data_IF_314952752245
#
_entry.id   IF_314952752245
#
_cell.length_a   1.000
_cell.length_b   1.000
_cell.length_c   1.000
_cell.angle_alpha   90.00
_cell.angle_beta   90.00
_cell.angle_gamma   90.00
#
_symmetry.space_group_name_H-M   'P 1'
#
loop_
_entity.id
_entity.type
_entity.pdbx_description
1 polymer ?
#
# COMPACT_ATOMS: atom_id res chain seq x y z
N UNK A 1 -34.58 -27.29 46.62
CA UNK A 1 -34.42 -26.47 47.85
C UNK A 1 -33.12 -26.33 48.17
N UNK A 2 -31.72 -27.28 48.44
CA UNK A 2 -30.62 -27.56 48.37
C UNK A 2 -29.74 -27.23 47.43
N UNK A 3 -30.00 -27.08 46.50
CA UNK A 3 -29.28 -26.57 45.20
C UNK A 3 -29.15 -24.97 45.21
N UNK A 4 -30.35 -24.36 45.93
CA UNK A 4 -30.11 -22.95 45.56
C UNK A 4 -29.97 -22.33 47.08
N UNK A 5 -29.35 -23.04 47.80
CA UNK A 5 -28.25 -22.05 49.05
C UNK A 5 -27.16 -22.48 48.69
N UNK A 6 -26.26 -23.31 48.13
CA UNK A 6 -25.53 -23.37 47.94
C UNK A 6 -24.87 -22.55 46.44
N UNK A 7 -25.39 -22.05 45.50
CA UNK A 7 -25.61 -20.83 44.40
C UNK A 7 -25.62 -19.51 45.26
N UNK A 8 -26.19 -19.18 46.17
CA UNK A 8 -26.29 -17.75 47.01
C UNK A 8 -25.00 -17.88 47.65
N UNK A 9 -24.28 -18.75 48.30
CA UNK A 9 -23.02 -18.65 48.88
C UNK A 9 -22.08 -18.56 48.24
N UNK A 10 -21.85 -19.23 46.52
CA UNK A 10 -20.79 -19.20 45.93
C UNK A 10 -20.43 -17.63 45.71
N UNK A 11 -21.99 -16.94 45.04
CA UNK A 11 -22.20 -15.71 44.22
C UNK A 11 -22.10 -14.55 45.85
N UNK A 12 -22.17 -14.68 46.84
CA UNK A 12 -21.67 -14.08 48.06
C UNK A 12 -19.84 -13.70 47.86
N UNK A 13 -19.44 -15.21 47.54
CA UNK A 13 -17.95 -14.79 47.87
C UNK A 13 -17.24 -13.97 46.71
N UNK A 14 -18.05 -14.66 46.02
CA UNK A 14 -17.36 -13.96 44.20
C UNK A 14 -17.58 -12.36 44.17
N UNK A 15 -18.98 -12.13 44.67
CA UNK A 15 -19.47 -10.27 44.46
C UNK A 15 -18.25 -9.79 45.99
N UNK A 16 -17.32 -10.14 46.66
CA UNK A 16 -16.50 -9.66 47.70
C UNK A 16 -14.75 -9.57 46.87
N UNK A 17 -15.31 -10.11 45.89
CA UNK A 17 -13.52 -10.11 45.09
C UNK A 17 -13.67 -8.90 44.02
N UNK A 18 -14.64 -8.71 43.75
CA UNK A 18 -14.48 -7.53 42.23
C UNK A 18 -15.32 -6.21 42.88
N UNK A 19 -14.76 -5.67 44.18
CA UNK A 19 -15.12 -4.15 44.22
C UNK A 19 -14.11 -3.13 44.07
N UNK A 20 -12.92 -3.43 43.22
CA UNK A 20 -12.22 -2.62 42.96
C UNK A 20 -12.07 -2.31 41.63
N UNK A 21 -12.78 -1.62 41.18
CA UNK A 21 -12.56 -0.09 40.12
C UNK A 21 -13.65 -1.44 38.64
N UNK A 22 -14.57 -0.65 38.30
CA UNK A 22 -14.80 0.05 36.59
C UNK A 22 -14.98 -1.15 35.78
N UNK A 23 -17.15 -0.83 35.86
CA UNK A 23 -17.65 -1.50 35.33
C UNK A 23 -17.98 -0.85 33.63
N UNK A 24 -17.34 -1.46 32.44
CA UNK A 24 -18.66 -2.09 31.75
C UNK A 24 -18.58 -3.92 30.99
N UNK A 25 -20.02 -3.88 31.00
CA UNK A 25 -20.56 -5.04 30.36
C UNK A 25 -21.23 -4.52 29.42
N UNK A 26 -20.89 -4.97 28.05
CA UNK A 26 -21.11 -4.57 26.60
C UNK A 26 -21.45 -5.89 26.36
N UNK A 27 -22.39 -6.83 26.34
CA UNK A 27 -22.96 -7.63 25.52
C UNK A 27 -23.08 -7.15 23.60
N UNK A 28 -21.94 -7.61 23.35
CA UNK A 28 -21.84 -7.64 21.67
C UNK A 28 -21.36 -9.48 21.20
N UNK A 29 -22.17 -10.04 20.20
CA UNK A 29 -21.48 -10.75 19.58
C UNK A 29 -20.33 -10.13 18.81
N UNK A 30 -19.17 -10.24 19.30
CA UNK A 30 -18.04 -10.09 18.25
C UNK A 30 -17.94 -11.96 17.44
N UNK A 31 -17.59 -11.33 16.37
CA UNK A 31 -17.11 -12.65 15.58
C UNK A 31 -15.42 -12.65 16.04
N UNK A 32 -14.77 -13.58 16.24
CA UNK A 32 -13.28 -13.65 16.34
C UNK A 32 -12.36 -12.56 15.33
N UNK A 33 -12.33 -11.44 15.92
CA UNK A 33 -11.34 -10.12 14.74
C UNK A 33 -10.34 -10.68 14.33
N UNK A 34 -10.64 -11.05 13.25
CA UNK A 34 -8.89 -11.72 12.57
C UNK A 34 -7.90 -11.29 13.92
N UNK A 35 -6.70 -11.99 14.64
CA UNK A 35 -5.42 -11.62 15.08
C UNK A 35 -4.77 -10.02 14.46
N UNK A 36 -5.01 -8.75 14.29
CA UNK A 36 -4.00 -8.34 14.23
C UNK A 36 -2.88 -8.90 13.72
N UNK A 37 -1.50 -8.88 12.73
CA UNK A 37 -0.53 -9.09 12.84
C UNK A 37 0.46 -7.82 12.82
N UNK A 38 0.66 -8.31 14.55
CA UNK A 38 1.15 -7.25 15.19
C UNK A 38 2.76 -6.86 14.57
N UNK A 39 2.98 -6.10 13.57
CA UNK A 39 4.24 -5.94 13.30
C UNK A 39 5.31 -5.13 13.86
N UNK A 40 6.33 -5.64 14.23
CA UNK A 40 7.26 -4.81 15.53
C UNK A 40 7.17 -3.48 15.10
N UNK A 41 7.27 -2.57 16.06
CA UNK A 41 7.66 -1.27 15.70
C UNK A 41 9.24 -1.16 15.63
N UNK A 42 9.89 -0.36 14.84
CA UNK A 42 11.37 -0.17 14.90
C UNK A 42 12.08 1.15 14.73
N UNK A 43 13.00 1.39 15.61
CA UNK A 43 13.21 2.74 15.69
C UNK A 43 14.23 3.30 14.21
N UNK A 44 14.05 3.02 13.39
CA UNK A 44 14.43 3.09 12.42
C UNK A 44 13.93 2.75 10.69
N UNK A 45 13.21 4.11 10.14
CA UNK A 45 12.42 3.95 9.10
C UNK A 45 13.30 2.83 8.35
N UNK A 46 14.42 2.50 8.00
CA UNK A 46 15.29 1.60 7.38
C UNK A 46 14.78 0.30 7.78
N UNK A 47 14.62 -0.26 9.11
CA UNK A 47 14.66 -1.20 9.90
C UNK A 47 12.59 -1.67 9.59
N UNK A 48 12.13 -0.42 9.81
CA UNK A 48 10.92 -0.74 9.89
C UNK A 48 10.24 -1.67 8.25
N UNK A 49 11.02 -0.19 6.83
CA UNK A 49 10.71 -1.11 5.94
C UNK A 49 11.27 -2.18 5.42
N UNK A 50 12.48 -2.61 6.20
CA UNK A 50 13.24 -3.95 6.24
C UNK A 50 12.24 -5.06 6.21
N UNK A 51 11.80 -4.48 7.29
CA UNK A 51 10.76 -5.56 7.94
C UNK A 51 9.32 -6.31 7.09
N UNK A 52 8.73 -5.30 6.71
CA UNK A 52 7.57 -5.17 5.69
C UNK A 52 8.07 -5.63 4.35
N UNK A 53 9.16 -5.31 4.11
CA UNK A 53 9.32 -6.03 2.41
C UNK A 53 9.98 -7.03 2.51
N UNK A 54 10.82 -7.53 4.03
CA UNK A 54 10.51 -9.40 4.02
C UNK A 54 9.48 -10.34 4.49
N UNK A 55 8.36 -9.91 4.81
CA UNK A 55 6.98 -10.30 4.70
C UNK A 55 6.87 -10.64 3.42
N UNK A 56 6.62 -8.64 2.74
CA UNK A 56 6.29 -9.35 1.22
C UNK A 56 7.00 -10.26 0.37
N UNK A 57 8.35 -10.58 0.11
CA UNK A 57 8.89 -11.24 -0.35
C UNK A 57 8.78 -12.95 -0.06
N UNK A 58 8.75 -12.84 1.51
CA UNK A 58 8.57 -14.26 2.02
C UNK A 58 7.15 -14.88 1.42
N UNK A 59 6.39 -13.83 1.52
CA UNK A 59 4.96 -14.25 0.98
C UNK A 59 4.59 -14.41 -0.75
N UNK A 60 5.60 -14.63 -1.50
CA UNK A 60 5.84 -15.17 -2.83
C UNK A 60 6.12 -16.48 -2.99
N UNK A 61 6.35 -16.77 -1.90
CA UNK A 61 7.49 -18.43 -1.97
C UNK A 61 6.55 -19.60 -1.34
N UNK A 62 5.29 -18.66 -0.69
CA UNK A 62 4.09 -19.81 -0.44
C UNK A 62 2.93 -20.33 -1.11
N UNK A 63 3.46 -21.85 -1.92
CA UNK A 63 2.50 -22.51 -2.89
C UNK A 63 1.32 -22.83 -1.92
N UNK A 64 -0.20 -22.03 -2.35
CA UNK A 64 -0.72 -22.66 -1.61
C UNK A 64 -2.13 -21.42 -1.71
N UNK A 65 -2.75 -21.46 -2.50
CA UNK A 65 -3.97 -20.89 -3.40
C UNK A 65 -4.64 -20.14 -2.38
N UNK A 66 -5.14 -19.23 -2.00
CA UNK A 66 -6.62 -18.53 -1.70
C UNK A 66 -6.50 -17.03 -0.83
N UNK A 67 -5.45 -16.63 0.25
CA UNK A 67 -5.35 -15.82 0.77
C UNK A 67 -4.90 -14.28 0.01
N UNK A 68 -4.65 -14.25 -1.01
CA UNK A 68 -3.91 -13.68 -1.60
C UNK A 68 -4.41 -12.32 -1.33
N UNK A 69 -5.77 -11.68 -1.64
CA UNK A 69 -6.41 -10.64 -0.88
C UNK A 69 -5.93 -9.60 0.43
N UNK A 70 -6.11 -10.76 1.30
CA UNK A 70 -5.58 -11.21 2.70
C UNK A 70 -4.14 -10.37 2.98
N UNK A 71 -3.84 -11.51 2.22
CA UNK A 71 -1.96 -10.94 2.40
C UNK A 71 -1.76 -9.54 1.54
N UNK A 72 -2.01 -9.29 0.86
CA UNK A 72 -1.67 -7.86 0.19
C UNK A 72 -2.40 -6.87 0.97
N UNK A 73 -3.44 -7.13 1.88
CA UNK A 73 -3.79 -6.15 3.19
C UNK A 73 -2.56 -6.02 3.84
N UNK A 74 -2.50 -7.20 4.25
CA UNK A 74 -0.98 -7.54 5.42
C UNK A 74 0.31 -6.58 4.79
N UNK A 75 0.53 -7.20 3.51
CA UNK A 75 1.63 -5.98 3.06
C UNK A 75 1.35 -4.38 3.13
N UNK A 76 0.25 -4.09 2.93
CA UNK A 76 -0.01 -2.58 3.28
C UNK A 76 -0.21 -2.08 4.36
N UNK A 77 -0.65 -2.91 5.30
CA UNK A 77 -0.14 -2.60 6.35
C UNK A 77 1.14 -2.48 7.50
N UNK A 78 2.27 -3.33 7.03
CA UNK A 78 3.39 -3.38 6.81
C UNK A 78 3.86 -2.13 6.58
N UNK A 79 3.94 -1.56 5.28
CA UNK A 79 4.27 -0.25 4.60
C UNK A 79 3.89 1.09 5.35
N UNK A 80 2.13 0.65 5.80
CA UNK A 80 1.60 1.67 6.10
C UNK A 80 2.45 2.27 7.74
N UNK A 81 2.97 1.50 8.14
CA UNK A 81 3.74 1.63 9.65
C UNK A 81 4.55 2.44 9.37
N UNK A 82 5.27 2.52 7.98
CA UNK A 82 6.62 3.46 7.86
C UNK A 82 6.41 4.46 7.78
N UNK A 83 4.78 5.08 7.35
CA UNK A 83 4.30 6.12 6.80
C UNK A 83 3.54 6.90 8.11
N UNK A 84 3.21 5.96 8.76
CA UNK A 84 2.94 6.32 10.33
C UNK A 84 3.89 6.80 11.00
N UNK A 85 5.06 5.98 11.30
CA UNK A 85 5.90 6.26 12.33
C UNK A 85 7.50 7.60 11.58
N UNK A 86 7.02 7.40 10.37
CA UNK A 86 8.31 8.24 9.70
C UNK A 86 7.78 8.84 8.57
N UNK A 87 6.90 9.54 8.61
CA UNK A 87 6.41 10.46 7.32
C UNK A 87 7.26 10.62 6.17
N UNK A 88 8.24 11.44 7.01
CA UNK A 88 9.21 12.60 6.44
C UNK A 88 10.50 11.98 6.51
N UNK A 89 10.86 10.44 6.67
CA UNK A 89 11.52 10.31 5.87
C UNK A 89 11.99 10.28 4.12
N UNK A 90 13.32 10.41 3.58
CA UNK A 90 12.57 11.20 2.15
C UNK A 90 13.52 9.91 1.35
N UNK A 91 14.14 8.50 1.89
CA UNK A 91 14.15 7.71 1.18
C UNK A 91 13.56 6.61 1.54
N UNK A 92 12.90 6.12 2.82
CA UNK A 92 11.60 4.63 2.82
C UNK A 92 10.20 5.28 2.69
N UNK A 93 9.92 6.19 3.02
CA UNK A 93 8.60 6.86 2.95
C UNK A 93 7.84 6.60 1.41
N UNK A 94 8.73 7.79 0.50
CA UNK A 94 8.09 7.35 -0.74
C UNK A 94 8.23 6.17 -1.38
N UNK A 95 9.09 5.11 -1.17
CA UNK A 95 9.47 3.58 -1.55
C UNK A 95 8.60 2.80 -0.66
N UNK A 96 8.06 3.20 0.51
CA UNK A 96 6.50 2.68 1.06
C UNK A 96 5.28 3.34 0.46
N UNK A 97 5.15 4.17 0.24
CA UNK A 97 4.01 4.78 -1.10
C UNK A 97 4.01 3.64 -2.45
N UNK A 98 4.92 3.67 -3.34
CA UNK A 98 4.93 3.14 -3.88
C UNK A 98 4.74 1.70 -4.01
N UNK A 99 5.42 1.01 -2.59
CA UNK A 99 4.92 -0.38 -2.49
C UNK A 99 3.34 -0.61 -1.97
N UNK A 100 2.52 0.17 -1.42
CA UNK A 100 1.15 -0.08 -0.91
C UNK A 100 0.38 0.58 -2.28
N UNK A 101 0.55 1.39 -3.39
CA UNK A 101 0.09 1.63 -4.51
C UNK A 101 0.26 0.45 -5.35
N UNK A 102 1.03 -0.52 -5.21
CA UNK A 102 1.81 -1.61 -6.10
C UNK A 102 0.30 -2.79 -5.32
N UNK A 103 0.36 -2.62 -4.05
CA UNK A 103 -0.62 -3.81 -3.62
C UNK A 103 -2.18 -3.23 -3.92
N UNK A 104 -2.18 -1.85 -4.21
CA UNK A 104 -3.43 -1.35 -4.50
C UNK A 104 -3.72 -1.75 -6.51
N UNK A 105 -2.80 -1.76 -7.30
CA UNK A 105 -2.71 -2.37 -8.27
C UNK A 105 -2.96 -3.91 -8.31
N UNK A 106 -2.21 -4.85 -7.82
CA UNK A 106 -2.57 -6.23 -7.84
C UNK A 106 -3.98 -6.32 -7.65
N UNK A 107 -4.13 -5.58 -6.51
CA UNK A 107 -5.81 -5.58 -5.95
C UNK A 107 -6.91 -4.88 -7.18
N UNK A 108 -6.35 -5.10 -8.34
CA UNK A 108 -7.56 -4.35 -9.24
C UNK A 108 -7.51 -2.63 -8.76
N UNK A 109 -8.03 -2.09 -7.64
CA UNK A 109 -8.03 -0.88 -7.04
C UNK A 109 -7.31 0.16 -7.29
N UNK A 110 -7.39 0.38 -8.58
CA UNK A 110 -6.52 1.47 -9.67
C UNK A 110 -6.51 2.35 -9.40
N UNK A 111 -8.02 3.10 -8.92
CA UNK A 111 -8.10 4.53 -8.54
C UNK A 111 -7.96 4.47 -6.68
N UNK A 112 -7.23 3.80 -5.99
CA UNK A 112 -6.45 3.62 -4.70
C UNK A 112 -5.28 3.84 -5.08
N UNK A 113 -4.48 2.79 -6.17
CA UNK A 113 -3.46 3.33 -6.29
C UNK A 113 -3.03 4.45 -7.13
N UNK A 114 -3.62 5.13 -7.55
CA UNK A 114 -3.29 6.22 -8.37
C UNK A 114 -3.35 7.57 -7.18
N UNK A 115 -4.57 7.65 -6.42
CA UNK A 115 -4.07 8.57 -5.28
C UNK A 115 -2.90 8.32 -4.41
N UNK A 116 -2.48 7.39 -4.52
CA UNK A 116 -1.58 6.68 -3.36
C UNK A 116 0.02 7.55 -4.32
N UNK A 117 0.02 6.89 -5.80
CA UNK A 117 1.34 7.52 -6.15
C UNK A 117 1.09 8.64 -6.39
N UNK A 118 -0.06 9.54 -6.72
CA UNK A 118 -0.27 10.85 -6.49
C UNK A 118 0.53 11.77 -5.14
N UNK A 119 0.13 11.05 -4.53
CA UNK A 119 0.56 11.43 -2.92
C UNK A 119 2.23 11.49 -3.17
N UNK A 120 3.04 11.03 -3.53
CA UNK A 120 4.75 10.78 -3.50
C UNK A 120 5.54 12.15 -4.05
N UNK A 121 4.69 12.92 -5.25
CA UNK A 121 4.80 14.77 -6.13
C UNK A 121 4.78 15.33 -5.17
N UNK A 122 3.53 15.35 -4.20
CA UNK A 122 3.21 16.30 -3.31
C UNK A 122 4.02 16.49 -1.82
N UNK A 123 4.34 15.18 -1.52
CA UNK A 123 5.13 14.76 -0.12
C UNK A 123 6.62 14.49 0.00
N UNK A 124 7.11 13.96 -1.18
CA UNK A 124 8.57 13.81 -1.25
C UNK A 124 8.78 14.38 -2.81
N UNK A 125 9.13 15.71 -3.07
CA UNK A 125 9.57 16.20 -4.22
C UNK A 125 11.14 16.24 -4.64
N UNK A 126 11.72 15.89 -4.10
CA UNK A 126 13.06 15.55 -3.73
C UNK A 126 13.18 13.82 -4.38
N UNK A 127 12.53 13.32 -4.68
CA UNK A 127 12.78 12.12 -4.89
C UNK A 127 12.42 11.43 -6.39
N UNK A 128 13.29 11.31 -7.32
CA UNK A 128 12.77 11.40 -8.38
C UNK A 128 12.75 10.28 -9.04
N UNK A 129 13.24 9.26 -8.58
CA UNK A 129 13.03 7.98 -9.12
C UNK A 129 11.70 7.40 -9.02
N UNK A 130 11.27 7.60 -7.75
CA UNK A 130 9.61 7.50 -7.03
C UNK A 130 8.86 8.49 -8.29
N UNK A 131 9.03 9.02 -8.59
CA UNK A 131 7.88 10.19 -9.50
C UNK A 131 7.85 9.38 -10.29
N UNK A 132 9.22 9.12 -11.65
CA UNK A 132 9.23 8.75 -12.27
C UNK A 132 8.50 6.90 -12.38
N UNK A 133 8.65 6.34 -11.23
CA UNK A 133 8.00 5.49 -11.34
C UNK A 133 6.59 5.25 -10.88
N UNK A 134 5.69 6.08 -10.13
CA UNK A 134 4.64 6.81 -9.64
C UNK A 134 3.84 6.71 -11.23
N UNK A 135 4.50 7.68 -11.72
CA UNK A 135 3.92 8.56 -13.43
C UNK A 135 3.92 7.20 -14.28
N UNK A 136 5.26 6.20 -14.72
CA UNK A 136 4.43 5.19 -15.08
C UNK A 136 3.25 4.01 -14.48
N UNK A 137 3.47 3.98 -12.60
CA UNK A 137 2.61 3.03 -12.96
C UNK A 137 0.70 3.94 -12.76
N UNK A 138 1.01 5.32 -12.22
CA UNK A 138 -0.08 5.72 -13.22
C UNK A 138 -1.25 5.70 -14.78
N UNK A 139 -0.22 5.82 -15.76
CA UNK A 139 0.16 5.31 -16.57
C UNK A 139 -0.78 3.92 -16.87
N UNK A 140 -0.33 3.14 -16.53
CA UNK A 140 -0.89 1.57 -15.92
C UNK A 140 -2.42 1.43 -15.84
N UNK A 141 -2.57 2.69 -14.35
CA UNK A 141 -3.73 2.11 -13.67
C UNK A 141 -4.85 2.67 -14.73
N UNK A 142 -4.76 3.80 -15.53
CA UNK A 142 -5.23 4.62 -16.65
C UNK A 142 -5.86 3.36 -17.72
N UNK A 143 -4.82 2.89 -18.32
CA UNK A 143 -4.86 1.57 -19.07
C UNK A 143 -6.10 0.62 -18.65
N UNK A 144 -5.61 0.01 -17.39
CA UNK A 144 -6.46 -0.65 -16.48
C UNK A 144 -7.73 -0.29 -16.65
N UNK A 145 -8.11 0.90 -16.53
CA UNK A 145 -9.11 1.32 -16.33
C UNK A 145 -10.17 1.49 -17.89
N UNK A 146 -9.52 0.83 -18.67
CA UNK A 146 -10.27 1.11 -20.16
C UNK A 146 -9.84 2.82 -20.69
N UNK A 147 -8.66 3.66 -20.21
CA UNK A 147 -8.56 5.21 -20.20
C UNK A 147 -7.19 4.99 -20.99
N UNK A 148 -7.14 4.69 -22.47
CA UNK A 148 -6.12 4.72 -22.66
C UNK A 148 -5.12 6.14 -23.09
N UNK A 149 -6.16 6.91 -23.34
CA UNK A 149 -6.04 8.36 -23.95
C UNK A 149 -4.84 9.43 -22.12
N UNK A 150 -5.34 8.78 -21.47
CA UNK A 150 -5.28 9.45 -20.12
C UNK A 150 -4.16 8.65 -19.82
N UNK A 151 -3.83 7.13 -20.14
CA UNK A 151 -2.75 6.54 -19.88
C UNK A 151 -1.27 7.46 -20.61
N UNK A 152 -1.33 7.18 -21.73
CA UNK A 152 -0.38 8.01 -22.72
C UNK A 152 0.32 9.20 -22.34
N UNK A 153 -1.00 10.00 -21.70
CA UNK A 153 -0.70 11.63 -21.46
C UNK A 153 0.48 11.44 -19.95
N UNK A 154 0.17 10.57 -19.25
CA UNK A 154 1.50 9.79 -17.97
C UNK A 154 2.66 9.13 -18.50
N UNK A 155 2.24 8.45 -19.46
CA UNK A 155 3.87 7.85 -19.92
C UNK A 155 4.90 9.27 -20.84
N UNK A 156 3.77 10.19 -21.33
CA UNK A 156 4.19 11.26 -21.97
C UNK A 156 4.92 12.19 -21.49
N UNK A 157 4.72 12.30 -19.69
CA UNK A 157 4.98 12.95 -18.85
C UNK A 157 6.11 12.54 -18.30
N UNK A 158 6.14 11.42 -17.86
CA UNK A 158 6.86 10.01 -17.97
C UNK A 158 8.54 10.67 -18.57
N UNK A 159 8.19 10.49 -20.11
CA UNK A 159 9.49 10.70 -20.65
C UNK A 159 9.92 12.02 -20.48
N UNK A 160 8.83 12.93 -20.79
CA UNK A 160 9.01 14.17 -20.64
C UNK A 160 10.26 14.78 -19.61
N UNK A 161 9.89 14.57 -18.55
CA UNK A 161 10.33 14.78 -17.17
C UNK A 161 11.45 14.46 -16.93
N UNK A 162 11.93 12.75 -17.04
CA UNK A 162 12.94 12.05 -16.89
C UNK A 162 13.95 11.53 -17.97
N UNK A 163 13.65 12.16 -19.38
CA UNK A 163 14.59 11.63 -20.25
C UNK A 163 15.80 11.71 -20.17
N UNK A 164 16.39 13.17 -19.52
CA UNK A 164 17.78 13.26 -19.15
C UNK A 164 18.20 13.14 -17.99
N UNK A 165 17.53 12.07 -17.30
CA UNK A 165 18.38 11.33 -15.59
C UNK A 165 19.62 10.75 -15.95
N UNK A 166 20.60 11.27 -15.64
CA UNK A 166 21.74 9.73 -15.54
C UNK A 166 21.62 8.15 -14.50
N UNK A 167 20.39 8.57 -14.17
CA UNK A 167 20.16 7.53 -12.89
C UNK A 167 19.38 6.60 -13.99
N UNK A 168 20.31 4.67 -14.31
CA UNK A 168 19.76 4.10 -14.90
C UNK A 168 18.90 3.13 -14.67
N UNK A 169 18.29 3.38 -13.04
CA UNK A 169 16.67 2.75 -13.00
C UNK A 169 15.62 3.68 -13.72
N UNK A 170 15.73 5.07 -13.58
CA UNK A 170 15.01 6.30 -14.18
C UNK A 170 14.93 5.96 -16.03
N UNK A 171 16.07 5.54 -16.25
CA UNK A 171 16.31 5.42 -17.85
C UNK A 171 15.65 3.90 -18.24
N UNK A 172 15.71 3.11 -17.68
CA UNK A 172 14.43 2.08 -17.62
C UNK A 172 13.33 2.03 -17.63
N UNK A 173 12.61 3.17 -16.68
CA UNK A 173 11.64 3.45 -16.54
C UNK A 173 11.09 4.21 -17.67
N UNK A 174 11.58 5.35 -18.11
CA UNK A 174 11.65 6.05 -19.16
C UNK A 174 11.37 4.99 -20.40
N UNK A 175 12.32 4.06 -20.73
CA UNK A 175 12.19 3.41 -22.02
C UNK A 175 11.16 2.16 -21.86
N UNK A 176 10.60 1.80 -20.72
CA UNK A 176 9.50 1.37 -20.47
C UNK A 176 7.75 2.70 -20.74
N UNK A 177 8.47 3.45 -20.59
CA UNK A 177 7.37 4.04 -21.04
C UNK A 177 7.13 4.91 -22.33
N UNK A 178 8.20 4.29 -22.83
CA UNK A 178 8.38 5.01 -24.30
C UNK A 178 7.92 3.85 -25.03
N UNK A 179 8.15 2.73 -24.48
CA UNK A 179 7.21 1.35 -25.37
C UNK A 179 5.89 1.46 -25.57
N UNK A 180 5.11 1.94 -24.58
CA UNK A 180 3.80 2.15 -24.06
C UNK A 180 3.88 3.10 -24.51
N UNK A 181 3.67 4.60 -24.99
CA UNK A 181 3.53 5.13 -25.28
C UNK A 181 3.69 5.39 -27.43
N UNK A 182 2.87 4.72 -28.06
CA UNK A 182 2.52 4.94 -29.68
C UNK A 182 2.33 6.91 -29.94
N UNK A 183 3.52 7.71 -30.50
CA UNK A 183 3.06 8.94 -30.75
C UNK A 183 1.85 9.06 -31.92
N UNK A 184 1.17 9.91 -31.64
CA UNK A 184 -0.06 9.88 -33.19
C UNK A 184 0.52 10.14 -34.23
N UNK A 185 0.07 8.91 -34.98
CA UNK A 185 0.82 8.79 -36.42
C UNK A 185 0.95 10.28 -37.32
N UNK A 186 1.54 11.37 -37.40
CA UNK A 186 1.65 12.75 -38.03
C UNK A 186 0.52 12.21 -39.14
N UNK A 187 -0.37 12.94 -39.73
CA UNK A 187 -1.09 12.45 -41.28
C UNK A 187 0.16 12.95 -42.65
N UNK A 188 0.33 12.04 -42.91
CA UNK A 188 1.81 12.28 -44.33
C UNK A 188 1.68 13.64 -44.59
N UNK A 189 3.24 14.48 -44.18
CA UNK A 189 3.00 15.39 -44.78
C UNK A 189 3.46 15.00 -46.56
N UNK A 190 1.98 15.46 -47.16
CA UNK A 190 2.13 15.71 -48.84
C UNK A 190 3.41 16.76 -48.92
N UNK A 191 4.37 15.53 -49.42
CA UNK A 191 5.57 16.33 -50.52
C UNK A 191 4.42 17.76 -50.84
N UNK A 192 5.01 18.90 -50.72
CA UNK A 192 4.44 19.72 -52.18
C UNK A 192 5.69 19.30 -53.46
N UNK A 193 4.65 19.27 -53.99
CA UNK A 193 5.05 19.28 -55.75
C UNK A 193 6.20 20.66 -55.97
#
# INVERSE_FOLDING_TARGET
MRQREEMVRICRVVAAALAIVGSVIVLGCATPAKSPAVFAQFNTAREQYFAAAKFDMETLVRRGQERGFERLGWIITGYQMVLDHFPDDPLYSPLAHLCIADCYMRMSEYRKAIRTFRAIEARYPNHPFAHAQAERQIGRAYDSLGQPATAKRYYKRCIDTFRHSENDQIKAIVAACTQLYVPPSVPGRTPAR
#
